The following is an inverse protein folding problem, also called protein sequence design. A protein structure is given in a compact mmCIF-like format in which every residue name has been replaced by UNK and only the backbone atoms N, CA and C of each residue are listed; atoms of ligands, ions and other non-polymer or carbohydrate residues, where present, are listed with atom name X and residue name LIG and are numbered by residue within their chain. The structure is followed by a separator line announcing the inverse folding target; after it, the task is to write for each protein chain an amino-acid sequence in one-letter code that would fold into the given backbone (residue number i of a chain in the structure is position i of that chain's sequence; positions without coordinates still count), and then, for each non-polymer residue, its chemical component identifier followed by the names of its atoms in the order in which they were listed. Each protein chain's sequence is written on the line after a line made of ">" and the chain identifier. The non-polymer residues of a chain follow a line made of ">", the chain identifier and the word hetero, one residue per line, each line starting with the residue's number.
data_IF_196590806819
#
_entry.id   IF_196590806819
#
_cell.length_a   1.000
_cell.length_b   1.000
_cell.length_c   1.000
_cell.angle_alpha   90.00
_cell.angle_beta   90.00
_cell.angle_gamma   90.00
#
_symmetry.space_group_name_H-M   'P 1'
#
loop_
_entity.id
_entity.type
_entity.pdbx_description
1 polymer ?
#
# COMPACT_ATOMS: atom_id res chain seq x y z
N UNK A 1 31.77 -33.72 -18.26
CA UNK A 1 30.69 -33.92 -18.85
C UNK A 1 29.60 -34.44 -18.01
N UNK A 2 28.67 -33.87 -17.15
CA UNK A 2 27.23 -34.50 -16.86
C UNK A 2 26.44 -33.39 -16.17
N UNK A 3 25.79 -32.84 -16.56
CA UNK A 3 24.60 -31.99 -16.25
C UNK A 3 24.98 -30.56 -15.63
N UNK A 4 24.16 -29.69 -15.58
CA UNK A 4 24.35 -28.61 -15.50
C UNK A 4 23.57 -28.56 -13.93
N UNK A 5 24.53 -28.00 -12.89
CA UNK A 5 23.92 -27.21 -11.42
C UNK A 5 23.14 -25.78 -11.74
N UNK A 6 22.16 -25.45 -12.52
CA UNK A 6 21.88 -23.56 -12.37
C UNK A 6 20.84 -23.76 -11.73
N UNK A 7 21.82 -22.74 -10.43
CA UNK A 7 20.88 -22.06 -9.69
C UNK A 7 19.78 -21.25 -10.21
N UNK A 8 18.57 -21.46 -10.00
CA UNK A 8 16.70 -20.82 -9.89
C UNK A 8 16.74 -19.82 -8.85
N UNK A 9 16.31 -19.08 -8.79
CA UNK A 9 15.45 -18.17 -7.81
C UNK A 9 14.31 -19.01 -7.48
N UNK A 10 13.56 -19.16 -6.30
CA UNK A 10 12.23 -19.79 -5.70
C UNK A 10 11.09 -19.32 -6.84
N UNK A 11 10.88 -18.01 -7.34
CA UNK A 11 10.07 -17.89 -7.55
C UNK A 11 9.97 -17.75 -9.43
N UNK A 12 10.89 -18.73 -10.20
CA UNK A 12 11.26 -18.88 -11.66
C UNK A 12 11.74 -17.65 -11.96
N UNK A 13 12.35 -16.37 -11.26
CA UNK A 13 12.64 -15.07 -11.89
C UNK A 13 13.79 -15.19 -12.82
N UNK A 14 14.58 -14.66 -13.58
CA UNK A 14 15.76 -14.45 -14.19
C UNK A 14 16.77 -14.66 -12.72
N UNK A 15 17.04 -15.97 -13.22
CA UNK A 15 18.67 -16.23 -12.14
C UNK A 15 19.74 -15.79 -13.42
N UNK A 16 20.27 -14.50 -13.94
CA UNK A 16 21.29 -13.98 -14.44
C UNK A 16 22.34 -13.57 -13.17
N UNK A 17 22.13 -12.65 -13.21
CA UNK A 17 22.84 -11.55 -11.98
C UNK A 17 23.23 -12.77 -10.88
N UNK A 18 24.23 -12.47 -10.10
CA UNK A 18 25.01 -13.31 -9.05
C UNK A 18 25.81 -12.34 -8.25
N UNK A 19 25.88 -12.78 -7.32
CA UNK A 19 26.29 -12.45 -6.11
C UNK A 19 27.31 -12.88 -4.84
N UNK A 20 28.22 -13.73 -5.84
CA UNK A 20 28.86 -14.76 -4.83
C UNK A 20 29.95 -13.89 -3.88
N UNK A 21 29.75 -14.70 -2.82
CA UNK A 21 31.59 -14.46 -1.78
C UNK A 21 32.45 -15.24 -2.77
N UNK A 22 33.88 -14.60 -2.20
CA UNK A 22 35.40 -14.98 -2.61
C UNK A 22 35.02 -16.24 -2.47
N UNK A 23 34.93 -17.62 -3.38
CA UNK A 23 35.39 -18.98 -3.49
C UNK A 23 33.47 -19.79 -2.95
N UNK A 24 32.93 -18.92 -3.82
CA UNK A 24 31.42 -19.90 -3.42
C UNK A 24 30.40 -19.61 -4.88
N UNK A 25 29.97 -20.22 -5.16
CA UNK A 25 29.07 -21.55 -4.13
C UNK A 25 30.43 -22.75 -4.31
N UNK A 26 30.39 -23.50 -3.53
CA UNK A 26 31.70 -24.33 -3.46
C UNK A 26 31.11 -25.89 -2.68
N UNK A 27 29.63 -26.16 -3.29
CA UNK A 27 29.20 -27.14 -2.93
C UNK A 27 29.39 -28.29 -1.76
N UNK A 28 30.05 -27.94 -0.78
CA UNK A 28 30.01 -28.74 0.23
C UNK A 28 28.95 -29.61 0.65
N UNK A 29 28.98 -30.51 1.00
CA UNK A 29 27.55 -30.95 1.51
C UNK A 29 26.18 -30.79 1.30
N UNK A 30 25.81 -30.94 -0.39
CA UNK A 30 24.82 -30.82 -0.80
C UNK A 30 24.64 -29.65 -0.09
N UNK A 31 24.90 -28.56 -0.05
CA UNK A 31 24.98 -27.09 -0.32
C UNK A 31 23.56 -26.35 -1.32
N UNK A 32 22.68 -26.33 -1.46
CA UNK A 32 22.03 -26.28 -2.48
C UNK A 32 20.80 -25.06 -2.58
N UNK A 33 20.80 -24.40 -1.41
CA UNK A 33 20.00 -22.77 -1.20
C UNK A 33 21.09 -22.20 -0.65
N UNK A 34 20.35 -20.93 -1.49
CA UNK A 34 21.58 -19.63 -0.70
C UNK A 34 21.10 -18.49 -0.03
N UNK A 35 22.21 -18.04 0.82
CA UNK A 35 22.13 -17.33 2.01
C UNK A 35 22.75 -16.17 1.54
N UNK A 36 22.26 -14.85 2.64
CA UNK A 36 23.06 -13.99 2.24
C UNK A 36 23.98 -13.48 3.48
N UNK A 37 25.30 -13.92 3.55
CA UNK A 37 26.21 -13.47 4.51
C UNK A 37 26.29 -12.26 4.92
N UNK A 38 26.06 -11.48 5.98
CA UNK A 38 26.34 -10.32 6.68
C UNK A 38 27.63 -9.91 6.56
N UNK A 39 28.27 -10.88 7.14
CA UNK A 39 30.05 -10.08 7.39
C UNK A 39 30.89 -10.08 5.86
N UNK A 40 30.03 -10.21 4.89
CA UNK A 40 30.64 -9.70 3.57
C UNK A 40 29.74 -8.78 3.02
N UNK A 41 29.33 -7.89 3.24
CA UNK A 41 28.57 -7.18 2.66
C UNK A 41 26.92 -7.76 2.28
N UNK A 42 26.48 -8.82 2.69
CA UNK A 42 25.12 -9.39 2.32
C UNK A 42 25.89 -10.27 0.77
N UNK A 43 26.69 -10.24 0.66
CA UNK A 43 26.95 -11.37 -0.64
C UNK A 43 26.13 -12.87 -0.17
N UNK A 44 26.21 -13.45 -1.29
CA UNK A 44 25.53 -14.77 -1.62
C UNK A 44 26.60 -16.03 -1.27
N UNK A 45 26.30 -17.13 -0.58
CA UNK A 45 26.75 -18.32 -0.16
C UNK A 45 25.75 -19.57 -0.13
N UNK A 46 26.35 -20.37 -0.81
CA UNK A 46 25.45 -22.00 -0.85
C UNK A 46 25.65 -22.18 0.42
N UNK A 47 24.97 -22.77 1.06
CA UNK A 47 24.29 -23.58 2.14
C UNK A 47 23.35 -24.34 1.98
N UNK A 48 23.10 -25.20 3.31
CA UNK A 48 22.18 -26.54 3.40
C UNK A 48 20.77 -26.20 3.70
N UNK A 49 20.05 -25.72 2.76
CA UNK A 49 18.53 -26.10 2.88
C UNK A 49 17.78 -26.51 4.24
N UNK A 50 18.46 -26.97 5.06
CA UNK A 50 17.75 -27.09 6.25
C UNK A 50 17.89 -26.49 7.54
N UNK A 51 19.01 -25.90 7.31
CA UNK A 51 19.24 -25.08 8.60
C UNK A 51 18.23 -23.43 8.92
N UNK A 52 17.63 -23.88 9.99
CA UNK A 52 16.93 -22.81 10.36
C UNK A 52 17.68 -21.41 10.08
N UNK A 53 17.98 -20.53 9.37
CA UNK A 53 18.19 -19.47 8.67
C UNK A 53 16.77 -18.13 9.03
N UNK A 54 16.79 -16.77 9.57
CA UNK A 54 16.45 -15.50 8.89
C UNK A 54 16.10 -15.59 7.69
N UNK A 55 14.88 -15.40 6.72
CA UNK A 55 14.74 -15.54 5.52
C UNK A 55 14.05 -14.21 5.01
N UNK A 56 14.17 -14.41 3.71
CA UNK A 56 13.96 -12.67 3.03
C UNK A 56 12.35 -13.15 2.19
N UNK A 57 11.34 -12.31 2.45
CA UNK A 57 10.42 -12.77 1.58
C UNK A 57 10.47 -11.48 0.59
N UNK A 58 9.84 -11.79 -0.46
CA UNK A 58 9.41 -10.37 -1.80
C UNK A 58 8.08 -10.45 -2.07
N UNK A 59 7.62 -9.54 -2.44
CA UNK A 59 6.00 -9.23 -3.20
C UNK A 59 6.28 -9.19 -4.37
N UNK A 60 6.03 -10.17 -5.53
CA UNK A 60 5.92 -10.13 -7.01
C UNK A 60 5.62 -9.18 -7.55
N UNK A 61 4.66 -8.39 -7.02
CA UNK A 61 4.02 -7.43 -7.14
C UNK A 61 4.76 -5.67 -7.25
N UNK A 62 5.93 -6.13 -6.45
CA UNK A 62 6.85 -4.54 -6.29
C UNK A 62 8.41 -4.84 -6.76
N UNK A 63 8.38 -4.21 -8.03
CA UNK A 63 9.28 -3.93 -8.95
C UNK A 63 10.12 -2.68 -8.16
N UNK A 64 11.28 -2.71 -7.57
CA UNK A 64 12.09 -1.44 -6.98
C UNK A 64 12.10 -0.52 -6.87
N UNK A 65 10.94 0.45 -7.23
CA UNK A 65 10.80 1.44 -7.52
C UNK A 65 9.38 1.70 -7.75
N UNK A 66 8.33 1.36 -7.83
CA UNK A 66 6.74 1.19 -7.75
C UNK A 66 6.36 -0.26 -6.77
N UNK A 67 6.09 -0.43 -5.86
CA UNK A 67 4.90 -1.05 -5.10
C UNK A 67 3.54 0.01 -5.69
N UNK A 68 2.53 -0.90 -5.95
CA UNK A 68 1.59 0.20 -7.17
C UNK A 68 0.79 0.94 -5.74
N UNK A 69 1.72 1.98 -5.67
CA UNK A 69 1.22 3.66 -5.37
C UNK A 69 -0.47 3.42 -5.84
N UNK A 70 -1.61 3.62 -4.69
CA UNK A 70 -2.80 4.06 -4.90
C UNK A 70 -2.95 5.27 -5.93
N UNK A 71 -3.10 5.03 -7.00
CA UNK A 71 -3.53 6.52 -7.74
C UNK A 71 -5.11 7.17 -7.38
N UNK A 72 -4.30 8.66 -6.44
CA UNK A 72 -5.45 8.93 -6.50
C UNK A 72 -6.25 10.11 -7.24
N UNK A 73 -7.75 10.33 -7.46
CA UNK A 73 -8.27 10.72 -8.44
C UNK A 73 -9.43 11.60 -7.93
N UNK A 74 -9.32 12.90 -8.04
CA UNK A 74 -10.07 13.94 -7.15
C UNK A 74 -11.67 14.00 -8.67
N UNK A 75 -12.70 13.58 -8.05
CA UNK A 75 -13.92 13.63 -8.72
C UNK A 75 -14.84 15.24 -8.46
N UNK A 76 -15.54 16.21 -9.39
CA UNK A 76 -15.93 17.38 -8.87
C UNK A 76 -16.96 17.10 -8.87
N UNK A 77 -17.87 15.84 -8.84
CA UNK A 77 -19.25 15.74 -8.73
C UNK A 77 -19.67 16.01 -7.14
N UNK A 78 -20.79 16.41 -7.01
CA UNK A 78 -21.34 16.41 -5.59
C UNK A 78 -22.15 14.75 -5.56
N UNK A 79 -21.97 14.52 -4.53
CA UNK A 79 -22.49 13.26 -4.43
C UNK A 79 -22.68 12.48 -3.18
N UNK A 80 -23.77 11.94 -2.31
CA UNK A 80 -23.84 11.47 -1.51
C UNK A 80 -22.15 10.91 -1.13
N UNK A 81 -21.79 9.99 0.23
CA UNK A 81 -21.01 9.22 0.43
C UNK A 81 -21.44 7.73 -0.22
N UNK A 82 -22.07 7.10 -0.08
CA UNK A 82 -22.70 5.81 -0.73
C UNK A 82 -22.80 6.06 -2.46
N UNK A 83 -23.36 7.06 -2.96
CA UNK A 83 -23.13 7.39 -4.26
C UNK A 83 -21.67 7.77 -4.85
N UNK A 84 -21.11 8.67 -4.00
CA UNK A 84 -19.71 8.61 -4.30
C UNK A 84 -18.48 7.11 -4.93
N UNK A 85 -18.78 6.30 -3.28
CA UNK A 85 -18.45 5.11 -3.46
C UNK A 85 -18.83 4.28 -4.05
N UNK A 86 -20.04 3.94 -5.07
CA UNK A 86 -20.46 3.61 -6.07
C UNK A 86 -19.69 3.82 -7.34
N UNK A 87 -19.86 5.51 -7.51
CA UNK A 87 -18.72 6.30 -8.70
C UNK A 87 -17.59 5.36 -8.74
N UNK A 88 -16.99 5.60 -7.78
CA UNK A 88 -15.39 4.90 -7.27
C UNK A 88 -15.55 3.28 -8.11
N UNK A 89 -16.35 2.93 -7.51
CA UNK A 89 -16.03 1.47 -7.42
C UNK A 89 -16.40 0.89 -9.11
N UNK A 90 -17.29 1.66 -9.47
CA UNK A 90 -17.81 1.76 -11.27
C UNK A 90 -16.89 2.00 -12.13
N UNK A 91 -16.15 3.43 -12.13
CA UNK A 91 -15.02 4.07 -12.91
C UNK A 91 -13.68 4.03 -12.15
N UNK A 92 -13.44 3.54 -10.97
CA UNK A 92 -11.85 3.17 -10.59
C UNK A 92 -11.81 2.23 -9.33
N UNK A 93 -10.77 2.28 -8.51
CA UNK A 93 -11.27 0.77 -7.49
C UNK A 93 -12.10 0.77 -6.27
N UNK A 94 -12.21 1.99 -4.98
CA UNK A 94 -13.20 2.47 -4.73
C UNK A 94 -12.33 4.22 -4.34
N UNK A 95 -13.50 4.56 -3.05
CA UNK A 95 -12.91 5.88 -2.97
C UNK A 95 -11.69 5.33 -2.02
N UNK A 96 -10.97 6.68 -1.87
CA UNK A 96 -9.35 6.57 -1.53
C UNK A 96 -9.63 6.07 -0.24
N UNK A 97 -8.87 4.89 -0.12
CA UNK A 97 -7.93 4.67 1.15
C UNK A 97 -6.95 5.11 1.73
N UNK A 98 -6.62 5.10 2.71
CA UNK A 98 -5.20 6.30 3.65
C UNK A 98 -4.59 5.36 3.88
N UNK A 99 -3.58 4.59 3.98
CA UNK A 99 -3.05 3.75 5.42
C UNK A 99 -1.64 4.25 5.67
N UNK A 100 -1.17 5.29 5.30
CA UNK A 100 0.03 5.42 5.80
C UNK A 100 0.15 7.40 5.51
N UNK A 101 1.47 8.19 5.62
CA UNK A 101 1.54 9.29 5.94
C UNK A 101 1.65 9.64 4.22
N UNK A 102 2.52 8.92 3.36
CA UNK A 102 3.14 8.86 1.95
C UNK A 102 1.57 8.92 1.21
N UNK A 103 1.24 8.18 1.06
CA UNK A 103 -0.73 8.37 0.78
C UNK A 103 -1.48 9.27 1.00
N UNK A 104 -1.31 10.03 2.45
CA UNK A 104 -1.70 11.26 2.54
C UNK A 104 -1.44 12.40 2.02
N UNK A 105 0.13 12.15 1.51
CA UNK A 105 0.93 13.13 0.84
C UNK A 105 0.53 13.14 -0.64
N UNK A 106 0.54 11.82 -1.11
CA UNK A 106 -0.33 12.26 -2.36
C UNK A 106 -1.65 12.80 -2.56
N UNK A 107 -2.50 11.90 -1.92
CA UNK A 107 -3.44 12.69 -1.81
C UNK A 107 -3.94 14.26 -1.51
N UNK A 108 -2.92 14.87 -0.76
CA UNK A 108 -2.63 16.28 -0.69
C UNK A 108 -2.02 16.80 -2.12
N UNK A 109 -1.08 15.61 -2.87
CA UNK A 109 -0.79 16.50 -3.86
C UNK A 109 -1.75 16.60 -5.48
N UNK A 110 -2.60 15.23 -4.92
CA UNK A 110 -3.99 15.27 -5.73
C UNK A 110 -5.17 15.80 -5.85
N UNK A 111 -5.30 16.49 -4.90
CA UNK A 111 -6.07 18.05 -4.53
C UNK A 111 -5.50 19.29 -4.99
N UNK A 112 -4.00 19.58 -4.84
CA UNK A 112 -4.10 21.12 -5.05
C UNK A 112 -4.36 21.72 -5.99
N UNK A 113 -4.66 22.86 -4.83
CA UNK A 113 -5.12 24.12 -5.92
C UNK A 113 -6.74 23.31 -5.90
N UNK A 114 -7.42 22.22 -5.28
CA UNK A 114 -8.43 22.46 -5.20
C UNK A 114 -9.54 23.04 -4.16
N UNK A 115 -10.66 23.47 -4.10
CA UNK A 115 -10.81 24.13 -2.71
C UNK A 115 -12.57 23.00 -2.15
N UNK A 116 -12.70 23.18 -1.11
CA UNK A 116 -13.87 22.61 -0.22
C UNK A 116 -13.61 21.33 0.16
N UNK A 117 -14.59 20.84 0.54
CA UNK A 117 -14.52 19.20 0.90
C UNK A 117 -14.67 18.43 0.32
N UNK A 118 -13.57 16.96 0.66
CA UNK A 118 -13.73 15.62 -0.16
C UNK A 118 -13.99 14.34 0.63
N UNK A 119 -15.10 13.44 0.28
CA UNK A 119 -15.09 12.72 0.62
C UNK A 119 -13.91 11.53 0.41
N UNK A 120 -13.41 10.87 1.53
CA UNK A 120 -12.71 9.51 0.99
C UNK A 120 -13.40 8.24 1.72
N UNK A 121 -13.02 7.19 1.86
CA UNK A 121 -13.50 5.71 1.97
C UNK A 121 -13.88 5.32 3.12
N UNK A 122 -13.34 6.27 4.53
CA UNK A 122 -13.75 6.01 5.72
C UNK A 122 -14.81 6.09 6.22
N UNK A 123 -15.56 5.26 6.44
CA UNK A 123 -17.02 5.88 7.55
C UNK A 123 -16.97 4.58 8.32
N UNK A 124 -18.30 4.83 9.68
CA UNK A 124 -18.61 4.19 10.47
C UNK A 124 -19.47 3.51 10.63
N UNK A 125 -19.85 2.31 11.03
CA UNK A 125 -20.27 1.40 11.13
C UNK A 125 -20.98 0.69 12.76
N UNK A 126 -19.58 -0.26 13.05
CA UNK A 126 -19.74 -0.32 14.62
C UNK A 126 -18.33 0.17 14.83
N UNK A 127 -17.41 0.28 14.37
CA UNK A 127 -16.32 0.78 14.48
C UNK A 127 -15.65 1.49 12.91
N UNK A 128 -14.56 2.58 13.03
CA UNK A 128 -13.88 3.35 11.80
C UNK A 128 -13.82 2.05 10.78
N UNK A 129 -13.88 2.04 9.46
CA UNK A 129 -14.03 1.23 8.61
C UNK A 129 -13.98 1.33 7.13
N UNK A 130 -12.25 1.00 6.07
CA UNK A 130 -12.10 1.67 5.02
C UNK A 130 -13.16 1.01 4.17
N UNK A 131 -13.60 1.61 3.03
CA UNK A 131 -14.69 1.04 2.13
C UNK A 131 -14.19 0.15 1.64
N UNK A 132 -13.12 0.15 1.49
CA UNK A 132 -12.21 -1.24 0.79
C UNK A 132 -12.08 -2.62 1.18
N UNK A 133 -12.10 -2.26 2.73
CA UNK A 133 -11.99 -3.48 3.45
C UNK A 133 -10.69 -3.30 4.07
N UNK A 134 -9.89 -2.65 3.81
CA UNK A 134 -8.14 -2.64 4.22
C UNK A 134 -8.60 -2.55 5.56
N UNK A 135 -7.53 -3.08 6.20
CA UNK A 135 -7.65 -2.68 7.99
C UNK A 135 -6.51 -1.89 8.35
N UNK A 136 -6.64 -0.34 7.88
CA UNK A 136 -5.15 0.22 8.39
C UNK A 136 -5.88 1.17 9.32
N UNK A 137 -5.38 0.81 10.61
CA UNK A 137 -5.57 1.98 11.77
C UNK A 137 -4.85 3.53 11.34
N UNK A 138 -4.56 3.79 10.54
CA UNK A 138 -4.02 5.38 10.05
C UNK A 138 -5.36 6.39 10.35
N UNK A 139 -4.85 7.37 10.86
CA UNK A 139 -5.68 8.52 10.98
C UNK A 139 -5.20 9.69 10.87
N UNK A 140 -5.38 10.67 10.11
CA UNK A 140 -5.07 12.29 10.20
C UNK A 140 -6.56 12.93 10.68
N UNK A 141 -7.00 12.89 11.84
CA UNK A 141 -8.21 13.91 12.32
C UNK A 141 -7.97 15.26 12.38
N UNK A 142 -8.48 16.23 12.12
CA UNK A 142 -8.54 17.39 12.55
C UNK A 142 -8.74 17.67 14.05
N UNK A 143 -8.10 19.09 14.58
CA UNK A 143 -8.19 19.29 16.03
C UNK A 143 -9.47 18.93 16.44
N UNK A 144 -9.88 18.29 17.84
CA UNK A 144 -11.43 17.78 17.80
C UNK A 144 -12.32 17.08 17.35
N UNK A 145 -11.99 15.85 16.15
CA UNK A 145 -12.28 15.31 15.06
C UNK A 145 -11.58 13.89 16.08
N UNK A 146 -12.29 12.77 15.50
CA UNK A 146 -14.41 12.92 15.35
C UNK A 146 -14.79 13.16 16.19
N UNK A 147 -15.91 14.14 16.16
CA UNK A 147 -16.68 14.53 17.29
C UNK A 147 -18.31 13.82 17.28
N UNK A 148 -18.18 12.79 16.31
CA UNK A 148 -19.29 11.99 16.36
C UNK A 148 -20.93 12.31 16.81
N UNK A 149 -21.23 13.83 16.00
CA UNK A 149 -22.53 13.89 15.84
C UNK A 149 -23.20 13.36 15.53
N UNK A 150 -24.66 13.23 15.91
CA UNK A 150 -25.74 12.31 15.47
C UNK A 150 -25.51 12.34 14.05
N UNK A 151 -25.12 10.92 13.11
CA UNK A 151 -25.55 10.64 11.79
C UNK A 151 -24.17 11.15 10.94
N UNK A 152 -23.18 11.76 11.55
CA UNK A 152 -21.95 12.00 11.37
C UNK A 152 -20.81 10.30 11.17
N UNK A 153 -21.43 10.04 9.99
CA UNK A 153 -20.77 8.58 10.16
C UNK A 153 -19.82 8.33 8.69
N UNK A 154 -19.41 9.37 8.45
CA UNK A 154 -18.83 9.32 6.91
C UNK A 154 -17.70 10.56 7.20
N UNK A 155 -16.30 10.61 6.20
CA UNK A 155 -15.18 11.46 6.19
C UNK A 155 -15.27 11.97 5.64
N UNK A 156 -14.45 13.37 5.53
CA UNK A 156 -14.17 14.05 4.41
C UNK A 156 -13.07 15.18 4.89
N UNK A 157 -12.27 15.32 3.67
CA UNK A 157 -10.55 16.38 3.84
C UNK A 157 -11.41 17.42 4.11
N UNK A 158 -10.97 18.36 5.29
CA UNK A 158 -11.03 20.13 5.39
C UNK A 158 -9.95 20.66 4.71
N UNK A 159 -9.87 21.44 3.77
CA UNK A 159 -9.51 22.58 2.92
C UNK A 159 -8.42 23.35 4.18
N UNK A 160 -9.63 23.59 5.06
CA UNK A 160 -9.13 24.92 6.33
C UNK A 160 -7.93 24.58 6.96
N UNK A 161 -7.73 22.97 7.35
CA UNK A 161 -6.68 22.12 8.09
C UNK A 161 -5.98 21.42 7.64
N UNK A 162 -5.25 22.01 6.70
CA UNK A 162 -4.21 21.15 5.81
C UNK A 162 -4.66 19.84 5.41
N UNK A 163 -5.89 19.75 5.28
CA UNK A 163 -6.35 18.16 4.47
C UNK A 163 -6.92 17.45 5.95
N UNK A 164 -6.63 17.88 7.04
CA UNK A 164 -7.27 16.85 8.27
C UNK A 164 -8.44 16.35 8.32
N UNK A 165 -8.81 15.47 8.73
CA UNK A 165 -10.02 14.79 8.56
C UNK A 165 -10.84 15.18 9.42
N UNK A 166 -12.40 15.00 9.39
CA UNK A 166 -13.52 15.45 9.76
C UNK A 166 -14.98 14.57 9.45
N UNK A 167 -15.59 13.93 10.42
CA UNK A 167 -16.37 12.90 10.43
C UNK A 167 -17.63 14.07 10.23
N UNK A 168 -18.61 13.61 9.07
CA UNK A 168 -19.72 14.55 8.53
C UNK A 168 -20.76 13.51 7.43
N UNK A 169 -21.96 14.33 7.96
CA UNK A 169 -23.48 13.60 7.62
C UNK A 169 -23.23 12.89 5.96
N UNK A 170 -23.28 11.66 5.97
CA UNK A 170 -22.95 10.93 4.85
C UNK A 170 -23.99 11.28 3.53
N UNK A 171 -24.85 11.47 4.04
CA UNK A 171 -26.10 12.56 2.91
C UNK A 171 -25.69 13.69 2.43
N UNK A 172 -24.62 14.35 2.97
CA UNK A 172 -24.24 15.55 2.05
C UNK A 172 -23.70 15.33 0.63
N UNK A 173 -24.21 16.32 0.22
CA UNK A 173 -23.15 16.10 -1.70
C UNK A 173 -21.93 16.48 -1.29
N UNK A 174 -21.08 16.09 -1.60
CA UNK A 174 -19.89 17.14 -1.87
C UNK A 174 -18.53 15.89 -3.13
N UNK A 175 -17.64 16.65 -3.75
CA UNK A 175 -16.62 16.22 -4.33
C UNK A 175 -16.12 14.94 -3.71
N UNK A 176 -15.72 14.11 -4.41
CA UNK A 176 -14.69 12.46 -3.47
C UNK A 176 -13.65 12.51 -4.35
N UNK A 177 -12.72 11.83 -3.59
CA UNK A 177 -11.35 11.32 -4.17
C UNK A 177 -11.66 9.71 -4.16
N UNK A 178 -11.08 9.17 -5.36
CA UNK A 178 -11.11 7.72 -6.15
C UNK A 178 -9.71 7.39 -5.94
N UNK A 179 -8.84 5.95 -5.69
CA UNK A 179 -7.71 5.42 -5.86
C UNK A 179 -8.47 4.84 -6.85
N UNK A 180 -7.13 4.74 -7.71
CA UNK A 180 -6.85 3.07 -8.72
C UNK A 180 -5.68 2.48 -7.97
N UNK A 181 -6.14 1.02 -7.39
CA UNK A 181 -4.68 0.44 -7.18
C UNK A 181 -4.73 -0.85 -8.76
N UNK A 182 -3.74 -1.38 -8.85
CA UNK A 182 -3.18 -2.34 -9.74
C UNK A 182 -3.70 -3.87 -9.10
#
# INVERSE_FOLDING_TARGET
>A
KLFIWSWIWSDGSNSSYRDWNTGEPNNKESEICIQLQGKNGYRWADVACHWPNPFVCYDALCNRSFCGTRQFHVVNYNKSWTEAQKYCRENFTDLATIENQEEMNAVKAAINGSSGLFWIGLKIYTSWIWSDGSNSSYRNWSIGKPDNLVGDNCVQLLNESEYSWNDAGCIWGSPFICYKGE
#
